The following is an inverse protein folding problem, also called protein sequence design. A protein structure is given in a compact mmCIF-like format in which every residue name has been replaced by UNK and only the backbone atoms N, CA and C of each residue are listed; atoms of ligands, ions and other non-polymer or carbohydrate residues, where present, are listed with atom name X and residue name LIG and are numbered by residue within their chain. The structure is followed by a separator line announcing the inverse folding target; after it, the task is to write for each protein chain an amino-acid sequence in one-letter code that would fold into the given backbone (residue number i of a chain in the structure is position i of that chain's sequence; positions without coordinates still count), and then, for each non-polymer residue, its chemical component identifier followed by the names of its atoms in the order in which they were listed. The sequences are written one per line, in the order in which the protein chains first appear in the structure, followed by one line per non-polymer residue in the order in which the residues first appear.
data_IF_694457874376
#
_entry.id   IF_694457874376
#
_cell.length_a   1.000
_cell.length_b   1.000
_cell.length_c   1.000
_cell.angle_alpha   90.00
_cell.angle_beta   90.00
_cell.angle_gamma   90.00
#
_symmetry.space_group_name_H-M   'P 1'
#
loop_
_entity.id
_entity.type
_entity.pdbx_description
1 polymer ?
#
# COMPACT_ATOMS: atom_id res chain seq x y z
N UNK A 1 24.39 13.13 5.08
CA UNK A 1 24.58 13.47 3.87
C UNK A 1 23.32 13.54 3.50
N UNK A 2 22.89 14.84 3.52
CA UNK A 2 21.25 14.89 2.80
C UNK A 2 21.58 14.66 1.52
N UNK A 3 21.34 13.67 0.97
CA UNK A 3 20.75 13.33 -0.63
C UNK A 3 19.83 14.26 -1.00
N UNK A 4 20.04 15.07 -1.81
CA UNK A 4 19.05 15.53 -2.83
C UNK A 4 18.22 15.32 -3.07
N UNK A 5 17.02 15.33 -2.66
CA UNK A 5 15.36 14.35 -2.89
C UNK A 5 15.78 14.05 -4.51
N UNK A 6 16.23 12.74 -5.09
CA UNK A 6 16.35 12.26 -6.45
C UNK A 6 14.48 13.00 -7.33
N UNK A 7 15.07 14.32 -7.70
CA UNK A 7 14.53 14.59 -9.10
C UNK A 7 14.53 13.79 -10.33
N UNK A 8 14.07 12.80 -10.55
CA UNK A 8 14.53 11.69 -11.79
C UNK A 8 14.46 12.76 -12.91
N UNK A 9 14.68 12.20 -14.10
CA UNK A 9 14.04 12.55 -15.60
C UNK A 9 13.20 13.40 -15.63
N UNK A 10 12.73 14.91 -15.85
CA UNK A 10 11.92 15.60 -16.17
C UNK A 10 10.68 14.78 -16.95
N UNK A 11 10.49 14.30 -18.01
CA UNK A 11 10.17 12.95 -19.10
C UNK A 11 9.23 11.78 -18.15
N UNK A 12 10.11 11.48 -16.88
CA UNK A 12 9.48 10.36 -15.95
C UNK A 12 8.61 11.16 -14.88
N UNK A 13 8.76 12.65 -14.67
CA UNK A 13 8.51 12.99 -13.48
C UNK A 13 7.20 13.51 -13.95
N UNK A 14 6.71 13.96 -15.03
CA UNK A 14 5.80 14.23 -15.70
C UNK A 14 4.40 13.29 -15.68
N UNK A 15 5.42 11.82 -16.03
CA UNK A 15 4.32 10.76 -15.70
C UNK A 15 3.72 9.72 -14.63
N UNK A 16 5.13 10.16 -13.53
CA UNK A 16 4.87 9.38 -12.19
C UNK A 16 3.47 11.14 -11.60
N UNK A 17 3.86 12.18 -12.03
CA UNK A 17 2.27 13.28 -11.39
C UNK A 17 1.20 13.09 -12.61
N UNK A 18 1.39 12.27 -13.27
CA UNK A 18 -0.43 11.95 -13.99
C UNK A 18 -0.75 10.64 -13.31
N UNK A 19 0.14 9.76 -13.33
CA UNK A 19 0.15 8.49 -12.43
C UNK A 19 -0.79 9.19 -10.98
N UNK A 20 -0.23 10.09 -10.22
CA UNK A 20 -0.65 10.41 -9.18
C UNK A 20 -2.31 11.43 -9.60
N UNK A 21 -2.30 11.55 -10.04
CA UNK A 21 -3.55 12.58 -10.61
C UNK A 21 -4.51 11.59 -10.81
N UNK A 22 -4.22 11.06 -11.49
CA UNK A 22 -5.06 9.02 -11.52
C UNK A 22 -5.68 8.56 -10.66
N UNK A 23 -4.49 8.49 -9.44
CA UNK A 23 -5.18 7.62 -8.46
C UNK A 23 -5.90 8.41 -7.11
N UNK A 24 -5.72 10.00 -7.34
CA UNK A 24 -6.17 10.90 -6.56
C UNK A 24 -7.80 11.08 -6.88
N UNK A 25 -8.01 11.38 -8.04
CA UNK A 25 -9.22 11.56 -8.66
C UNK A 25 -9.99 10.48 -8.34
N UNK A 26 -9.81 8.94 -8.40
CA UNK A 26 -10.73 8.09 -7.86
C UNK A 26 -10.61 7.19 -6.75
N UNK A 27 -10.37 8.52 -5.91
CA UNK A 27 -10.98 7.83 -4.01
C UNK A 27 -9.76 7.19 -3.21
N UNK A 28 -9.01 7.10 -3.60
CA UNK A 28 -7.74 6.99 -2.43
C UNK A 28 -7.89 7.42 -1.57
N UNK A 29 -7.71 6.49 -0.63
CA UNK A 29 -7.97 6.60 1.07
C UNK A 29 -6.49 7.94 1.65
N UNK A 30 -5.58 7.64 0.68
CA UNK A 30 -4.02 8.60 1.11
C UNK A 30 -4.12 9.22 -0.09
N UNK A 31 -4.63 10.00 -0.88
CA UNK A 31 -4.47 10.75 -2.21
C UNK A 31 -3.58 12.18 -1.53
N UNK A 32 -4.17 12.39 -0.69
CA UNK A 32 -3.27 14.18 -0.06
C UNK A 32 -1.68 13.63 0.38
N UNK A 33 -1.25 12.93 0.58
CA UNK A 33 0.47 12.17 1.22
C UNK A 33 1.02 11.14 0.65
N UNK A 34 0.70 10.54 -0.47
CA UNK A 34 1.54 9.26 -1.16
C UNK A 34 3.03 9.91 -0.49
N UNK A 35 3.22 8.77 0.17
CA UNK A 35 5.19 8.80 0.49
C UNK A 35 5.97 8.25 -0.40
N UNK A 36 7.09 8.18 -0.04
CA UNK A 36 8.39 8.90 -1.25
C UNK A 36 7.74 7.43 -2.40
N UNK A 37 6.96 6.18 -2.29
CA UNK A 37 6.75 5.18 -3.44
C UNK A 37 5.52 5.13 -4.42
N UNK A 38 5.17 6.58 -4.10
CA UNK A 38 3.68 6.81 -4.46
C UNK A 38 2.42 5.78 -4.59
N UNK A 39 2.53 5.29 -3.49
CA UNK A 39 1.19 4.03 -2.99
C UNK A 39 0.27 4.52 -2.75
N UNK A 40 -0.65 4.33 -3.42
CA UNK A 40 -2.20 4.60 -3.31
C UNK A 40 -2.94 3.62 -2.69
N UNK A 41 -3.68 3.87 -1.76
CA UNK A 41 -5.04 2.82 -1.20
C UNK A 41 -6.10 2.75 -1.63
N UNK A 42 -6.81 1.52 -2.13
CA UNK A 42 -8.21 1.95 -2.37
C UNK A 42 -9.06 1.13 -0.93
N UNK A 43 -9.94 1.80 -0.42
CA UNK A 43 -10.87 1.12 0.32
C UNK A 43 -12.45 0.40 -0.60
N UNK A 44 -12.40 0.71 -1.91
CA UNK A 44 -13.38 0.25 -2.66
C UNK A 44 -12.50 -0.39 -3.87
N UNK A 45 -13.18 -1.45 -4.08
CA UNK A 45 -13.04 -2.31 -5.49
C UNK A 45 -13.26 -1.78 -6.35
N UNK A 46 -14.56 -1.04 -6.83
CA UNK A 46 -14.94 -0.08 -8.14
C UNK A 46 -13.77 1.41 -8.25
N UNK A 47 -13.31 1.99 -7.03
CA UNK A 47 -12.20 2.86 -7.07
C UNK A 47 -11.22 2.48 -7.60
N UNK A 48 -10.53 1.06 -7.06
CA UNK A 48 -9.33 0.80 -7.87
C UNK A 48 -9.65 0.40 -9.36
N UNK A 49 -10.69 -0.41 -9.82
CA UNK A 49 -11.09 -0.63 -10.69
C UNK A 49 -11.20 0.44 -11.65
N UNK A 50 -11.85 1.68 -11.97
CA UNK A 50 -11.55 2.92 -12.14
C UNK A 50 -10.54 3.58 -12.33
N UNK A 51 -9.40 3.46 -11.27
CA UNK A 51 -8.24 4.11 -11.55
C UNK A 51 -7.05 2.60 -12.18
N UNK A 52 -7.42 1.85 -12.16
CA UNK A 52 -6.45 1.10 -13.07
C UNK A 52 -7.32 1.05 -14.62
N UNK A 53 -8.56 1.29 -14.96
CA UNK A 53 -8.59 1.19 -16.32
C UNK A 53 -8.48 3.08 -17.15
N UNK A 54 -8.18 4.15 -16.50
CA UNK A 54 -7.85 5.44 -16.85
C UNK A 54 -6.37 4.75 -16.75
N UNK A 55 -5.52 4.17 -15.76
CA UNK A 55 -4.37 3.99 -15.73
C UNK A 55 -3.75 3.84 -17.42
N UNK A 56 -4.30 2.40 -17.53
CA UNK A 56 -4.43 1.54 -19.07
C UNK A 56 -4.47 2.72 -19.60
N UNK A 57 -5.74 3.23 -20.02
CA UNK A 57 -6.39 4.22 -21.29
C UNK A 57 -4.99 5.34 -21.67
N UNK A 58 -4.28 5.73 -20.39
CA UNK A 58 -3.36 6.64 -20.17
C UNK A 58 -2.53 6.62 -21.09
N UNK A 59 -1.82 5.00 -20.69
CA UNK A 59 -0.64 4.48 -22.01
C UNK A 59 0.85 5.04 -21.17
N UNK A 60 0.79 5.83 -19.68
CA UNK A 60 2.04 6.18 -19.59
C UNK A 60 3.40 5.00 -20.05
N UNK A 61 2.95 4.00 -20.14
CA UNK A 61 4.29 3.27 -19.89
C UNK A 61 5.37 3.08 -18.85
N UNK A 62 4.57 3.31 -17.52
CA UNK A 62 4.82 2.58 -16.33
C UNK A 62 4.74 1.48 -15.86
N UNK A 63 5.35 0.46 -15.07
CA UNK A 63 5.22 -0.66 -14.64
C UNK A 63 4.61 -0.19 -13.28
N UNK A 64 3.17 -0.77 -12.73
CA UNK A 64 2.30 -0.51 -11.46
C UNK A 64 2.54 -2.20 -11.26
N UNK A 65 2.33 -1.59 -10.14
CA UNK A 65 2.19 -2.90 -9.25
C UNK A 65 0.75 -3.03 -8.68
N UNK A 66 -0.40 -3.66 -8.43
CA UNK A 66 -1.57 -3.92 -7.65
C UNK A 66 -1.08 -4.77 -6.86
N UNK A 67 -1.58 -4.73 -5.65
CA UNK A 67 -1.86 -5.82 -4.57
C UNK A 67 -3.19 -6.11 -3.70
N UNK A 68 -3.19 -7.07 -3.51
CA UNK A 68 -4.52 -7.52 -3.05
C UNK A 68 -5.03 -9.40 -3.30
N UNK A 69 -5.93 -9.12 -2.98
CA UNK A 69 -6.15 -10.83 -3.08
C UNK A 69 -6.04 -11.52 -4.93
N UNK A 70 -5.64 -12.47 -5.23
CA UNK A 70 -4.97 -12.57 -6.69
C UNK A 70 -6.19 -12.74 -7.03
N UNK A 71 -7.08 -13.21 -7.30
CA UNK A 71 -8.69 -13.70 -8.05
C UNK A 71 -8.99 -12.20 -8.16
N UNK A 72 -9.49 -11.53 -7.01
CA UNK A 72 -9.62 -10.12 -7.16
C UNK A 72 -8.80 -8.73 -8.34
N UNK A 73 -7.49 -8.85 -7.95
CA UNK A 73 -6.41 -7.96 -8.79
C UNK A 73 -6.70 -8.95 -10.25
N UNK A 74 -6.68 -10.06 -10.79
CA UNK A 74 -6.78 -10.61 -11.61
C UNK A 74 -8.48 -10.03 -12.30
N UNK A 75 -9.22 -10.21 -11.42
CA UNK A 75 -10.80 -9.32 -11.91
C UNK A 75 -10.63 -7.94 -12.29
N UNK A 76 -10.06 -7.28 -11.49
CA UNK A 76 -10.12 -5.73 -11.45
C UNK A 76 -9.04 -5.55 -13.13
N UNK A 77 -7.87 -6.18 -13.12
CA UNK A 77 -7.03 -5.79 -14.86
C UNK A 77 -7.62 -6.73 -15.95
N UNK A 78 -8.85 -7.75 -15.45
CA UNK A 78 -9.26 -7.86 -16.95
C UNK A 78 -10.29 -6.42 -16.99
N UNK A 79 -11.12 -6.40 -16.36
CA UNK A 79 -12.05 -5.76 -16.40
C UNK A 79 -11.81 -3.94 -16.65
N UNK A 80 -10.45 -3.79 -16.60
CA UNK A 80 -9.41 -2.61 -17.07
C UNK A 80 -9.17 -2.53 -18.19
N UNK A 81 -9.14 -3.59 -18.94
CA UNK A 81 -8.50 -4.46 -20.32
C UNK A 81 -7.51 -4.46 -20.44
N UNK A 82 -6.90 -4.94 -19.04
CA UNK A 82 -5.14 -5.13 -19.13
C UNK A 82 -5.23 -6.50 -18.13
N UNK A 83 -3.99 -7.05 -18.34
CA UNK A 83 -3.64 -8.52 -17.29
C UNK A 83 -2.31 -8.09 -16.55
N UNK A 84 -1.85 -8.77 -15.42
CA UNK A 84 -0.71 -8.95 -14.92
C UNK A 84 0.32 -9.54 -16.17
N UNK A 85 1.46 -8.81 -16.06
CA UNK A 85 2.94 -9.21 -17.38
C UNK A 85 3.42 -10.08 -15.84
N UNK A 86 3.68 -10.19 -14.80
CA UNK A 86 4.25 -10.77 -13.97
C UNK A 86 3.64 -10.86 -12.45
N UNK A 87 3.52 -11.51 -11.83
CA UNK A 87 2.71 -12.19 -10.21
C UNK A 87 3.88 -12.02 -8.98
N UNK A 88 4.30 -11.35 -8.40
CA UNK A 88 4.91 -11.37 -6.78
C UNK A 88 3.85 -12.68 -6.30
N UNK A 89 4.40 -13.56 -5.67
CA UNK A 89 3.69 -14.49 -4.69
C UNK A 89 4.58 -14.68 -3.71
N UNK A 90 3.79 -14.26 -2.51
CA UNK A 90 4.60 -15.02 -1.06
C UNK A 90 4.20 -16.73 -0.89
N UNK A 91 5.58 -16.79 -0.46
CA UNK A 91 4.95 -18.37 -0.59
C UNK A 91 4.79 -18.60 0.94
N UNK A 92 4.49 -17.35 2.22
CA UNK A 92 4.47 -17.51 3.54
C UNK A 92 5.21 -17.97 4.22
N UNK A 93 5.02 -18.51 5.71
CA UNK A 93 5.94 -18.59 6.31
C UNK A 93 6.89 -20.24 6.63
N UNK A 94 7.90 -20.34 6.73
CA UNK A 94 8.40 -21.61 6.37
C UNK A 94 9.47 -21.78 7.62
N UNK A 95 9.50 -22.96 8.51
CA UNK A 95 10.62 -23.36 9.11
C UNK A 95 9.94 -23.13 10.79
N UNK A 96 10.72 -22.41 11.72
CA UNK A 96 9.90 -22.26 13.16
C UNK A 96 9.34 -21.22 13.27
N UNK A 97 7.50 -21.61 12.94
CA UNK A 97 6.78 -21.00 12.87
C UNK A 97 6.11 -20.12 14.44
N UNK A 98 6.68 -21.50 15.66
CA UNK A 98 6.38 -20.66 16.84
C UNK A 98 7.37 -19.82 17.43
N UNK A 99 8.02 -19.44 16.42
CA UNK A 99 8.79 -17.73 16.42
C UNK A 99 8.30 -16.93 16.37
N UNK A 100 7.34 -16.89 15.22
CA UNK A 100 6.57 -15.89 14.65
C UNK A 100 5.79 -15.09 15.95
N UNK A 101 5.57 -13.43 15.73
CA UNK A 101 4.46 -13.35 16.50
C UNK A 101 2.85 -13.94 16.23
N UNK A 102 2.52 -14.01 17.54
CA UNK A 102 0.47 -14.41 17.16
C UNK A 102 0.02 -14.05 16.17
N UNK A 103 -0.68 -14.51 15.15
CA UNK A 103 -1.46 -14.57 14.00
C UNK A 103 -2.42 -13.11 13.83
N UNK A 104 -2.81 -12.76 14.93
CA UNK A 104 -3.72 -11.49 14.93
C UNK A 104 -2.47 -10.22 14.58
N UNK A 105 -1.12 -10.46 15.30
CA UNK A 105 0.16 -9.44 15.12
C UNK A 105 0.50 -9.41 13.52
N UNK A 106 0.77 -10.86 13.04
CA UNK A 106 1.00 -10.65 11.69
C UNK A 106 0.18 -10.33 10.74
N UNK A 107 -1.29 -10.35 10.77
CA UNK A 107 -2.51 -9.52 10.28
C UNK A 107 -2.04 -8.33 9.87
N UNK A 108 -1.69 -7.79 10.85
CA UNK A 108 -1.37 -5.77 11.08
C UNK A 108 0.20 -5.73 10.52
N UNK A 109 1.33 -6.59 11.21
CA UNK A 109 2.68 -6.11 10.71
C UNK A 109 3.08 -6.73 8.99
N UNK A 110 2.21 -7.69 8.31
CA UNK A 110 2.13 -8.32 7.22
C UNK A 110 1.84 -7.21 6.13
N UNK A 111 0.78 -6.54 6.48
CA UNK A 111 0.09 -5.37 5.94
C UNK A 111 1.49 -4.21 4.98
N UNK A 112 2.35 -3.98 6.02
CA UNK A 112 3.11 -3.08 5.68
C UNK A 112 4.51 -4.26 4.64
N UNK A 113 4.67 -3.91 3.78
CA UNK A 113 5.25 -4.37 2.58
C UNK A 113 6.70 -4.76 2.75
N UNK A 114 7.35 -3.80 3.26
CA UNK A 114 8.30 -3.29 3.71
C UNK A 114 9.31 -3.92 5.36
N UNK A 115 7.88 -4.54 6.23
CA UNK A 115 8.02 -5.09 7.72
C UNK A 115 8.69 -3.73 8.73
N UNK A 116 8.22 -2.34 8.61
CA UNK A 116 8.92 -1.55 9.21
C UNK A 116 8.23 -1.35 10.71
N UNK A 117 6.96 -1.98 10.60
CA UNK A 117 6.07 -1.98 11.90
C UNK A 117 6.19 -3.08 12.97
N UNK A 118 7.08 -2.89 14.11
CA UNK A 118 7.08 -3.74 15.07
C UNK A 118 6.05 -4.60 15.28
N UNK A 119 6.35 -5.63 15.90
CA UNK A 119 4.90 -6.52 16.31
C UNK A 119 5.34 -6.06 17.93
N UNK A 120 5.67 -5.43 18.60
CA UNK A 120 5.66 -5.06 19.68
C UNK A 120 4.87 -3.23 19.57
N UNK A 121 4.37 -2.76 18.95
CA UNK A 121 4.53 -1.22 18.93
C UNK A 121 2.71 -2.13 18.48
N UNK A 122 2.68 -3.24 17.70
CA UNK A 122 1.35 -3.27 17.63
C UNK A 122 0.68 -4.04 18.65
N UNK A 123 0.95 -4.63 19.42
CA UNK A 123 0.50 -5.81 20.98
C UNK A 123 0.43 -4.02 21.93
N UNK A 124 1.27 -2.87 22.09
CA UNK A 124 0.93 -2.14 22.98
C UNK A 124 -0.16 -0.93 22.31
N UNK A 125 -0.13 -0.52 21.30
CA UNK A 125 -0.99 0.41 20.85
C UNK A 125 -2.45 -0.54 20.65
N UNK A 126 -2.60 -1.57 20.81
CA UNK A 126 -3.62 -2.73 21.10
C UNK A 126 -4.14 -2.75 22.54
N UNK A 127 -3.46 -2.70 23.31
CA UNK A 127 -3.27 -2.90 24.63
C UNK A 127 -4.14 -1.24 24.84
N UNK A 128 -3.00 0.01 25.01
CA UNK A 128 -3.74 1.24 24.62
C UNK A 128 -5.27 1.48 24.31
N UNK A 129 -5.31 0.53 23.13
CA UNK A 129 -7.05 1.26 22.49
C UNK A 129 -8.01 0.12 23.59
N UNK A 130 -7.67 -1.01 23.77
CA UNK A 130 -8.33 -1.57 24.67
C UNK A 130 -8.13 -0.86 26.07
N UNK A 131 -7.57 -0.32 27.06
CA UNK A 131 -7.68 0.19 28.10
C UNK A 131 -8.54 1.62 28.31
N UNK A 132 -8.54 2.37 26.67
CA UNK A 132 -9.17 3.37 26.79
C UNK A 132 -8.24 4.56 26.95
N UNK A 133 -6.69 4.58 27.07
CA UNK A 133 -5.84 5.46 26.69
C UNK A 133 -5.36 5.96 25.32
N UNK A 134 -5.94 5.65 24.26
CA UNK A 134 -6.37 5.93 23.08
C UNK A 134 -7.57 5.74 22.41
N UNK A 135 -7.50 6.19 20.77
CA UNK A 135 -8.73 5.58 19.43
C UNK A 135 -8.12 4.99 18.82
N UNK A 136 -8.95 4.41 17.69
CA UNK A 136 -8.36 3.27 16.86
C UNK A 136 -7.12 4.35 15.56
N UNK A 137 -7.77 5.12 15.37
CA UNK A 137 -7.37 6.47 14.52
C UNK A 137 -5.93 6.66 14.41
N UNK A 138 -6.26 7.19 16.13
CA UNK A 138 -4.55 7.54 16.97
C UNK A 138 -3.42 6.70 16.39
N UNK A 139 -3.87 5.38 17.43
CA UNK A 139 -2.83 4.29 17.46
C UNK A 139 -2.22 3.83 15.80
N UNK A 140 -3.71 3.64 14.80
CA UNK A 140 -3.24 3.55 13.48
C UNK A 140 -2.17 4.60 12.56
N UNK A 141 -2.12 6.17 13.31
CA UNK A 141 -1.03 7.42 13.15
C UNK A 141 0.42 6.58 13.79
N UNK A 142 0.02 7.07 14.72
CA UNK A 142 1.42 6.41 15.85
C UNK A 142 2.23 4.69 14.66
N UNK A 143 1.73 4.35 14.60
CA UNK A 143 2.07 2.96 13.18
C UNK A 143 2.64 3.72 11.94
N UNK A 144 1.66 4.19 11.43
CA UNK A 144 1.93 4.90 10.31
C UNK A 144 3.59 5.30 10.00
N UNK A 145 3.34 6.29 11.51
CA UNK A 145 5.28 6.91 11.53
C UNK A 145 6.05 5.86 11.16
N UNK A 146 6.09 4.50 11.42
CA UNK A 146 7.34 3.53 10.87
C UNK A 146 6.99 3.20 9.65
N UNK A 147 5.90 3.10 9.09
CA UNK A 147 5.65 2.94 7.58
C UNK A 147 5.88 4.36 6.55
N UNK A 148 6.57 3.51 5.35
CA UNK A 148 6.72 3.74 4.31
C UNK A 148 5.73 4.10 3.29
N UNK A 149 5.33 2.67 3.60
CA UNK A 149 3.85 2.37 2.39
C UNK A 149 2.41 3.71 3.06
N UNK A 150 2.33 3.85 3.81
CA UNK A 150 1.11 4.83 4.19
C UNK A 150 0.11 4.18 4.40
N UNK A 151 -0.03 3.09 4.45
CA UNK A 151 -1.14 1.89 4.41
C UNK A 151 -2.12 2.33 5.92
N UNK A 152 -1.90 2.69 7.06
CA UNK A 152 -2.25 2.65 8.51
C UNK A 152 -2.75 4.03 8.85
#
# INVERSE_FOLDING_TARGET
MLSLPYRGPPHVMEKVERFKQICARHGAINADRPKAWHIFVFDRRENMEAALKELTDAGLGHSVVVAGLFDEVADCCRRAGTRAHTVNHSLGFWGKREKLPPPEVLEITTMCGHALVAPGLVTHLAEKVRDGDTNLEEACQEMRRMCLCDIF
#
